data_IF_475235920070
#
_entry.id   IF_475235920070
#
_cell.length_a   1.000
_cell.length_b   1.000
_cell.length_c   1.000
_cell.angle_alpha   90.00
_cell.angle_beta   90.00
_cell.angle_gamma   90.00
#
_symmetry.space_group_name_H-M   'P 1'
#
loop_
_entity.id
_entity.type
_entity.pdbx_description
1 polymer ?
#
# COMPACT_ATOMS: atom_id res chain seq x y z
N UNK A 1 25.38 -34.22 -5.19
CA UNK A 1 26.27 -33.18 -4.46
C UNK A 1 24.77 -32.77 -4.04
N UNK A 2 24.24 -32.85 -2.97
CA UNK A 2 22.82 -32.28 -2.48
C UNK A 2 23.43 -30.90 -1.67
N UNK A 3 23.00 -29.65 -2.42
CA UNK A 3 22.82 -28.58 -1.93
C UNK A 3 22.20 -28.16 -0.64
N UNK A 4 22.99 -27.89 0.57
CA UNK A 4 21.78 -27.87 2.01
C UNK A 4 21.99 -26.07 1.67
N UNK A 5 20.45 -26.03 1.70
CA UNK A 5 20.33 -24.70 1.63
C UNK A 5 19.61 -23.89 3.27
N UNK A 6 20.24 -22.99 3.73
CA UNK A 6 19.96 -22.52 4.60
C UNK A 6 18.65 -21.95 4.63
N UNK A 7 17.45 -22.55 5.11
CA UNK A 7 16.48 -22.14 5.05
C UNK A 7 16.43 -21.02 6.20
N UNK A 8 16.25 -19.44 5.87
CA UNK A 8 15.89 -18.14 6.84
C UNK A 8 14.52 -18.72 7.26
N UNK A 9 13.97 -18.98 8.47
CA UNK A 9 12.23 -18.48 8.84
C UNK A 9 11.79 -17.45 8.71
N UNK A 10 10.51 -17.83 8.18
CA UNK A 10 9.68 -16.47 6.95
C UNK A 10 9.76 -15.27 8.05
N UNK A 11 9.36 -15.55 9.16
CA UNK A 11 9.37 -14.42 10.21
C UNK A 11 10.65 -13.27 10.12
N UNK A 12 12.15 -14.00 9.75
CA UNK A 12 13.34 -13.42 9.60
C UNK A 12 13.12 -12.60 8.27
N UNK A 13 13.06 -13.97 7.16
CA UNK A 13 12.62 -13.29 5.93
C UNK A 13 11.41 -12.59 5.62
N UNK A 14 10.79 -12.22 6.25
CA UNK A 14 9.49 -10.64 6.27
C UNK A 14 10.09 -9.72 7.11
N UNK A 15 10.93 -9.68 8.42
CA UNK A 15 11.59 -8.84 8.46
C UNK A 15 12.47 -8.35 7.80
N UNK A 16 13.85 -9.25 7.29
CA UNK A 16 14.73 -8.84 6.04
C UNK A 16 14.15 -8.07 4.56
N UNK A 17 13.43 -8.62 4.23
CA UNK A 17 12.35 -7.84 3.15
C UNK A 17 11.68 -6.48 3.25
N UNK A 18 11.41 -6.69 4.76
CA UNK A 18 10.79 -5.03 5.37
C UNK A 18 11.88 -4.08 5.08
N UNK A 19 13.03 -4.63 5.51
CA UNK A 19 13.84 -3.81 6.02
C UNK A 19 15.19 -3.35 4.80
N UNK A 20 14.77 -4.18 3.56
CA UNK A 20 15.20 -4.17 2.17
C UNK A 20 14.59 -3.47 1.25
N UNK A 21 13.11 -2.74 1.95
CA UNK A 21 12.51 -2.34 0.24
C UNK A 21 12.03 -3.48 -0.08
N UNK A 22 12.20 -4.41 0.35
CA UNK A 22 11.87 -5.67 -0.40
C UNK A 22 9.63 -6.46 -0.49
N UNK A 23 8.53 -6.25 -1.13
CA UNK A 23 7.16 -6.65 -0.46
C UNK A 23 7.13 -7.88 0.13
N UNK A 24 6.34 -8.17 0.81
CA UNK A 24 6.18 -9.88 1.44
C UNK A 24 5.00 -10.03 0.72
N UNK A 25 5.86 -10.92 -0.43
CA UNK A 25 4.76 -11.54 -1.07
C UNK A 25 4.00 -13.12 -0.91
N UNK A 26 2.84 -12.90 -0.11
CA UNK A 26 2.32 -13.68 0.50
C UNK A 26 0.92 -14.28 -0.66
N UNK A 27 0.74 -12.94 -1.33
CA UNK A 27 -0.64 -12.83 -1.99
C UNK A 27 -0.76 -14.27 -2.83
N UNK A 28 0.51 -14.27 -3.60
CA UNK A 28 -0.01 -15.57 -4.63
C UNK A 28 -0.26 -16.79 -3.89
N UNK A 29 0.79 -16.92 -2.83
CA UNK A 29 0.86 -18.46 -2.22
C UNK A 29 -0.66 -18.50 -1.57
N UNK A 30 -1.79 -17.43 -1.42
CA UNK A 30 -2.92 -18.01 -1.13
C UNK A 30 -3.86 -18.65 -2.36
N UNK A 31 -3.28 -17.93 -3.37
CA UNK A 31 -4.00 -18.48 -4.85
C UNK A 31 -3.57 -19.90 -5.45
N UNK A 32 -2.32 -20.16 -4.39
CA UNK A 32 -1.99 -21.37 -5.12
C UNK A 32 -2.02 -22.51 -4.45
N UNK A 33 -2.74 -22.08 -2.59
CA UNK A 33 -3.34 -22.98 -2.21
C UNK A 33 -5.13 -23.51 -2.29
N UNK A 34 -5.52 -22.09 -2.98
CA UNK A 34 -6.78 -21.98 -3.59
C UNK A 34 -7.11 -23.22 -4.57
N UNK A 35 -5.87 -23.78 -5.46
CA UNK A 35 -5.97 -24.50 -6.06
C UNK A 35 -6.68 -25.98 -6.17
N UNK A 36 -7.40 -26.50 -6.89
CA UNK A 36 -8.55 -28.01 -6.77
C UNK A 36 -7.78 -29.05 -6.31
N UNK A 37 -6.55 -28.97 -6.37
CA UNK A 37 -5.59 -30.63 -6.48
C UNK A 37 -5.31 -30.40 -4.81
N UNK A 38 -5.10 -29.00 -4.33
CA UNK A 38 -4.67 -28.85 -2.60
C UNK A 38 -5.37 -28.55 -1.83
N UNK A 39 -6.39 -28.01 -2.36
CA UNK A 39 -7.60 -26.89 -1.63
C UNK A 39 -8.07 -28.23 -0.58
N UNK A 40 -8.00 -29.32 -0.43
CA UNK A 40 -8.53 -30.43 0.76
C UNK A 40 -8.03 -29.70 2.04
N UNK A 41 -9.24 -30.27 2.28
CA UNK A 41 -9.02 -29.84 4.36
C UNK A 41 -7.74 -31.55 4.71
N UNK A 42 -7.71 -32.30 4.52
CA UNK A 42 -7.07 -33.53 4.96
C UNK A 42 -5.46 -33.35 3.74
N UNK A 43 -5.59 -32.50 2.99
CA UNK A 43 -4.14 -32.64 2.17
C UNK A 43 -3.84 -31.44 3.16
N UNK A 44 -4.17 -30.28 3.28
CA UNK A 44 -3.40 -29.20 4.21
C UNK A 44 -3.32 -29.44 5.37
N UNK A 45 -4.07 -30.42 6.36
CA UNK A 45 -4.27 -30.86 8.08
C UNK A 45 -2.98 -31.79 7.36
N UNK A 46 -2.55 -32.73 6.61
CA UNK A 46 -1.13 -33.52 6.61
C UNK A 46 -0.02 -32.71 6.18
N UNK A 47 0.16 -31.32 4.98
CA UNK A 47 0.85 -30.75 4.85
C UNK A 47 1.30 -29.94 6.58
N UNK A 48 0.71 -29.23 7.01
CA UNK A 48 1.14 -29.15 8.36
C UNK A 48 1.67 -29.75 9.17
N UNK A 49 0.77 -31.12 9.56
CA UNK A 49 1.54 -32.25 10.57
C UNK A 49 3.14 -33.02 9.94
N UNK A 50 2.64 -32.62 8.73
CA UNK A 50 4.06 -33.06 8.32
C UNK A 50 5.68 -32.15 8.38
N UNK A 51 4.80 -30.57 8.60
CA UNK A 51 5.40 -29.78 9.03
C UNK A 51 5.82 -29.29 10.71
N UNK A 52 5.29 -30.36 11.47
CA UNK A 52 5.47 -30.43 12.11
C UNK A 52 5.07 -29.61 13.38
N UNK A 53 3.41 -29.72 12.75
CA UNK A 53 2.31 -28.09 13.20
C UNK A 53 1.55 -28.79 13.78
N UNK A 54 1.40 -28.39 15.22
CA UNK A 54 0.38 -29.32 15.85
C UNK A 54 -1.17 -28.54 15.44
N UNK A 55 -2.25 -29.42 15.01
CA UNK A 55 -3.56 -28.39 15.17
C UNK A 55 -4.42 -28.84 16.12
N UNK A 56 -5.04 -27.82 16.99
CA UNK A 56 -5.61 -28.12 17.99
C UNK A 56 -7.24 -27.48 17.72
N UNK A 57 -8.20 -28.79 17.89
CA UNK A 57 -9.53 -28.45 17.41
C UNK A 57 -10.32 -29.01 15.90
N UNK A 58 -10.65 -28.40 15.22
CA UNK A 58 -11.19 -28.46 14.43
C UNK A 58 -11.44 -27.85 13.47
N UNK A 59 -10.95 -27.42 12.42
CA UNK A 59 -10.76 -25.80 11.79
C UNK A 59 -11.10 -25.50 10.62
N UNK A 60 -11.41 -24.55 10.53
CA UNK A 60 -12.36 -24.49 8.91
C UNK A 60 -11.05 -24.44 7.75
N UNK A 61 -11.90 -24.59 6.59
CA UNK A 61 -10.29 -24.81 5.18
C UNK A 61 -9.97 -23.24 5.16
N UNK A 62 -10.38 -22.32 5.32
CA UNK A 62 -9.87 -20.55 5.32
C UNK A 62 -8.75 -20.71 6.60
N UNK A 63 -9.26 -21.27 7.76
CA UNK A 63 -8.01 -21.29 8.88
C UNK A 63 -6.69 -21.77 8.56
N UNK A 64 -7.14 -23.08 7.73
CA UNK A 64 -5.81 -24.17 7.10
C UNK A 64 -5.14 -23.96 6.17
N UNK A 65 -5.94 -22.95 5.74
CA UNK A 65 -4.94 -22.46 4.06
C UNK A 65 -4.24 -21.12 5.27
N UNK A 66 -4.55 -19.84 5.84
CA UNK A 66 -3.91 -19.25 6.66
C UNK A 66 -2.63 -19.75 7.29
N UNK A 67 -3.23 -21.14 7.84
CA UNK A 67 -2.04 -21.65 8.74
C UNK A 67 -1.21 -22.16 7.68
N UNK A 68 -0.94 -22.68 6.52
CA UNK A 68 -0.22 -22.77 5.85
C UNK A 68 0.26 -21.79 5.01
N UNK A 69 -0.11 -21.27 4.68
CA UNK A 69 0.29 -19.32 4.50
C UNK A 69 1.65 -19.28 5.01
N UNK A 70 1.31 -19.28 6.08
CA UNK A 70 2.35 -18.88 7.45
C UNK A 70 3.22 -19.42 7.62
N UNK A 71 2.89 -21.03 8.03
CA UNK A 71 4.11 -21.70 8.46
C UNK A 71 4.60 -23.08 7.75
N UNK A 72 4.24 -22.98 6.41
CA UNK A 72 4.73 -24.43 5.72
C UNK A 72 4.62 -23.86 4.29
N UNK A 73 6.30 -23.57 3.57
CA UNK A 73 6.40 -23.40 2.11
C UNK A 73 6.15 -24.10 1.13
N UNK A 74 5.97 -22.93 -0.20
CA UNK A 74 4.73 -23.49 -1.32
C UNK A 74 5.36 -25.15 -1.65
N UNK A 75 7.07 -25.22 -1.45
CA UNK A 75 7.49 -26.25 -2.28
C UNK A 75 7.18 -27.66 -1.23
N UNK A 76 6.94 -27.18 0.20
CA UNK A 76 6.70 -28.29 1.05
C UNK A 76 5.00 -28.63 0.74
N UNK A 77 4.26 -27.72 0.37
CA UNK A 77 2.69 -28.12 -0.26
C UNK A 77 2.52 -29.08 -1.44
N UNK A 78 3.56 -28.65 -2.60
CA UNK A 78 3.70 -29.36 -3.28
C UNK A 78 4.16 -30.73 -3.74
N UNK A 79 5.16 -30.66 -3.28
CA UNK A 79 6.45 -31.52 -3.11
C UNK A 79 6.46 -32.14 -2.33
N UNK A 80 5.90 -31.93 -1.17
CA UNK A 80 5.79 -32.99 0.38
C UNK A 80 7.13 -32.68 0.72
N UNK A 81 7.50 -33.53 2.25
CA UNK A 81 8.79 -33.51 3.13
C UNK A 81 9.72 -34.26 2.38
N UNK A 82 9.30 -35.63 1.72
CA UNK A 82 10.14 -36.17 1.09
C UNK A 82 9.62 -36.40 -0.46
N UNK A 83 10.75 -37.32 -1.12
CA UNK A 83 10.43 -37.51 -2.23
C UNK A 83 9.45 -38.40 -2.77
N UNK A 84 8.69 -38.93 -1.84
CA UNK A 84 7.63 -39.96 -2.46
C UNK A 84 6.40 -38.94 -1.79
N UNK A 85 6.30 -37.75 -0.99
CA UNK A 85 5.23 -37.19 -0.60
C UNK A 85 4.94 -35.87 -1.60
N UNK A 86 4.10 -35.18 -1.59
CA UNK A 86 3.19 -34.06 -2.01
C UNK A 86 2.32 -34.76 -3.83
N UNK A 87 2.40 -33.69 -4.37
CA UNK A 87 1.87 -33.90 -5.48
C UNK A 87 2.58 -35.33 -6.85
N UNK A 88 1.97 -35.93 -7.07
CA UNK A 88 2.87 -37.06 -8.20
C UNK A 88 3.00 -35.93 -9.53
N UNK A 89 3.69 -36.83 -9.98
CA UNK A 89 4.28 -36.29 -11.66
C UNK A 89 2.75 -35.55 -12.65
N UNK A 90 1.95 -37.07 -12.75
CA UNK A 90 0.75 -36.57 -13.61
C UNK A 90 -0.07 -35.22 -13.03
N UNK A 91 -0.57 -34.85 -11.75
CA UNK A 91 -1.40 -33.87 -10.94
C UNK A 91 -0.88 -32.39 -11.32
N UNK A 92 1.14 -32.66 -11.42
CA UNK A 92 1.79 -31.68 -11.77
C UNK A 92 1.65 -31.17 -12.96
N UNK A 93 2.12 -32.00 -14.00
CA UNK A 93 1.70 -32.20 -15.58
C UNK A 93 0.18 -31.57 -15.66
N UNK A 94 -0.84 -32.08 -15.00
CA UNK A 94 -2.22 -31.39 -15.44
C UNK A 94 -2.11 -29.89 -14.50
N UNK A 95 -1.85 -29.64 -13.40
CA UNK A 95 -2.07 -28.50 -12.90
C UNK A 95 -0.69 -27.35 -13.56
N UNK A 96 0.70 -27.97 -14.64
CA UNK A 96 1.30 -27.22 -15.52
C UNK A 96 0.48 -26.95 -16.61
N UNK A 97 -0.55 -28.11 -17.57
CA UNK A 97 -1.25 -27.95 -18.12
C UNK A 97 -2.47 -26.29 -18.23
N UNK A 98 -3.21 -26.42 -17.00
CA UNK A 98 -4.25 -25.73 -16.65
C UNK A 98 -3.80 -24.58 -16.52
N UNK A 99 -2.30 -23.79 -16.20
CA UNK A 99 -1.57 -22.75 -16.41
C UNK A 99 -0.95 -22.34 -17.68
N UNK A 100 -1.10 -23.14 -18.47
CA UNK A 100 -0.89 -22.93 -19.79
C UNK A 100 1.24 -22.82 -19.98
N UNK A 101 1.42 -23.83 -18.48
CA UNK A 101 3.07 -23.80 -18.62
C UNK A 101 3.67 -24.80 -19.00
N UNK A 102 4.52 -25.30 -19.20
CA UNK A 102 5.26 -26.63 -20.00
C UNK A 102 5.26 -27.54 -18.76
N UNK A 103 4.97 -28.64 -19.27
CA UNK A 103 5.13 -30.11 -18.25
C UNK A 103 6.39 -30.96 -18.54
N UNK A 104 7.31 -30.35 -19.23
CA UNK A 104 8.93 -30.95 -19.48
C UNK A 104 9.55 -30.90 -18.40
N UNK A 105 10.36 -31.39 -17.64
CA UNK A 105 11.29 -31.61 -16.91
C UNK A 105 10.85 -32.39 -15.54
N UNK A 106 11.85 -32.38 -14.32
CA UNK A 106 11.66 -33.15 -13.46
C UNK A 106 10.61 -32.48 -12.24
N UNK A 107 10.33 -33.29 -11.49
CA UNK A 107 8.85 -33.06 -10.66
C UNK A 107 9.41 -31.81 -9.58
N UNK A 108 10.72 -31.52 -9.50
CA UNK A 108 11.32 -30.44 -8.54
C UNK A 108 10.55 -28.70 -9.96
N UNK A 109 11.52 -29.13 -11.16
CA UNK A 109 11.35 -28.31 -12.50
C UNK A 109 9.79 -27.55 -12.50
N UNK A 110 8.65 -28.73 -12.27
CA UNK A 110 7.77 -28.40 -12.30
C UNK A 110 6.83 -27.67 -11.02
N UNK A 111 7.21 -28.20 -10.03
CA UNK A 111 6.98 -27.50 -8.45
C UNK A 111 7.40 -25.99 -9.02
N UNK A 112 8.69 -25.44 -9.20
CA UNK A 112 9.55 -24.59 -9.27
C UNK A 112 8.78 -23.51 -10.25
N UNK A 113 7.60 -23.79 -11.40
CA UNK A 113 7.62 -23.54 -12.46
C UNK A 113 6.12 -22.93 -11.91
N UNK A 114 5.02 -24.02 -11.08
CA UNK A 114 4.03 -23.88 -11.12
C UNK A 114 4.27 -22.11 -9.97
N UNK A 115 5.14 -22.63 -8.92
CA UNK A 115 5.12 -21.48 -8.16
C UNK A 115 5.50 -20.11 -8.51
N UNK A 116 6.60 -20.11 -9.47
CA UNK A 116 7.12 -18.81 -10.55
C UNK A 116 5.97 -18.04 -10.89
N UNK A 117 4.99 -19.33 -11.33
CA UNK A 117 3.39 -18.58 -11.98
C UNK A 117 2.65 -17.79 -11.33
N UNK A 118 2.99 -18.43 -9.76
CA UNK A 118 1.50 -16.81 -8.83
C UNK A 118 2.09 -16.34 -8.06
N UNK A 119 3.81 -16.48 -7.55
CA UNK A 119 4.74 -15.55 -7.91
C UNK A 119 4.82 -14.08 -9.01
N UNK A 120 4.82 -14.73 -9.86
CA UNK A 120 4.68 -13.56 -11.18
C UNK A 120 3.45 -12.96 -11.67
N UNK A 121 2.23 -13.49 -10.87
CA UNK A 121 0.99 -13.21 -10.89
C UNK A 121 0.55 -11.71 -10.04
N UNK A 122 1.36 -11.25 -9.05
CA UNK A 122 1.51 -10.79 -7.81
C UNK A 122 2.18 -8.94 -8.94
N UNK A 123 3.59 -9.44 -9.73
CA UNK A 123 4.30 -8.32 -10.43
C UNK A 123 2.96 -8.04 -11.38
N UNK A 124 1.96 -8.90 -11.96
CA UNK A 124 0.82 -8.11 -12.82
C UNK A 124 -0.48 -7.72 -12.30
N UNK A 125 -0.26 -8.00 -10.99
CA UNK A 125 -1.85 -7.51 -10.29
C UNK A 125 -1.81 -6.29 -9.28
N UNK A 126 -0.13 -6.02 -8.84
CA UNK A 126 0.14 -4.65 -8.54
C UNK A 126 0.06 -3.57 -9.42
N UNK A 127 0.07 -3.93 -10.34
CA UNK A 127 0.34 -2.59 -11.43
C UNK A 127 -1.34 -2.13 -11.92
N UNK A 128 -2.55 -2.35 -11.16
CA UNK A 128 -3.34 -0.92 -11.40
C UNK A 128 -2.11 0.15 -11.06
N UNK A 129 -1.76 0.60 -11.47
CA UNK A 129 -0.91 1.57 -11.20
C UNK A 129 -2.08 2.87 -10.65
N UNK A 130 -1.76 3.47 -9.42
CA UNK A 130 -2.77 4.82 -9.20
C UNK A 130 -3.09 5.78 -9.71
N UNK A 131 -4.56 5.71 -10.23
CA UNK A 131 -3.96 7.32 -11.03
C UNK A 131 -4.13 8.58 -10.39
N UNK A 132 -3.28 8.08 -9.32
CA UNK A 132 -2.96 9.58 -8.51
C UNK A 132 -1.81 9.72 -8.22
N UNK A 133 -0.90 8.41 -8.57
CA UNK A 133 0.54 7.96 -8.82
C UNK A 133 1.09 9.30 -9.88
N UNK A 134 1.00 9.85 -11.07
CA UNK A 134 1.28 10.19 -12.27
C UNK A 134 0.83 12.35 -11.20
N UNK A 135 0.20 12.35 -10.75
CA UNK A 135 -0.17 13.56 -10.12
C UNK A 135 0.63 14.01 -8.47
N UNK A 136 0.95 12.39 -7.86
CA UNK A 136 1.98 12.65 -7.10
C UNK A 136 3.12 12.93 -7.68
N UNK A 137 4.23 12.35 -8.52
CA UNK A 137 5.20 12.77 -9.66
C UNK A 137 4.98 14.34 -10.04
N UNK A 138 4.10 14.85 -10.18
CA UNK A 138 4.26 16.25 -10.93
C UNK A 138 3.24 17.20 -9.24
N UNK A 139 3.85 16.61 -8.46
CA UNK A 139 3.71 17.66 -7.41
C UNK A 139 3.64 18.67 -7.11
N UNK A 140 4.83 19.60 -7.35
CA UNK A 140 4.86 20.74 -7.44
C UNK A 140 4.49 21.44 -8.47
N UNK A 141 4.54 20.77 -9.58
CA UNK A 141 3.74 21.58 -10.65
C UNK A 141 2.32 21.69 -10.72
N UNK A 142 1.35 20.78 -9.66
CA UNK A 142 0.40 21.20 -9.32
C UNK A 142 0.22 22.00 -8.21
N UNK A 143 0.96 22.14 -7.32
CA UNK A 143 1.12 22.90 -5.93
C UNK A 143 0.99 24.50 -7.08
N UNK A 144 2.60 24.84 -8.14
CA UNK A 144 2.52 25.80 -8.50
C UNK A 144 1.54 26.52 -9.70
N UNK A 145 0.81 25.36 -10.33
CA UNK A 145 -0.47 25.80 -11.03
C UNK A 145 0.16 25.46 -12.86
N UNK A 146 1.48 24.84 -13.03
CA UNK A 146 1.91 25.59 -13.95
C UNK A 146 1.46 24.28 -15.40
N UNK A 147 -0.09 25.13 -15.45
CA UNK A 147 -0.79 24.78 -16.58
C UNK A 147 -0.16 24.36 -17.88
N UNK A 148 1.07 24.55 -18.52
CA UNK A 148 1.25 24.42 -19.65
C UNK A 148 1.99 23.26 -19.69
N UNK A 149 3.07 23.15 -18.72
CA UNK A 149 3.46 21.31 -18.45
C UNK A 149 2.50 20.79 -18.15
N UNK A 150 1.36 21.11 -17.42
CA UNK A 150 0.36 20.03 -17.11
C UNK A 150 -0.25 19.27 -18.39
N UNK A 151 -0.66 20.46 -19.48
CA UNK A 151 -1.50 19.97 -20.04
C UNK A 151 -0.36 19.53 -21.15
N UNK A 152 0.91 19.46 -21.19
CA UNK A 152 1.48 18.87 -22.48
C UNK A 152 2.03 17.91 -21.74
N UNK A 153 1.78 17.31 -20.29
CA UNK A 153 1.74 16.03 -20.18
C UNK A 153 0.48 14.67 -19.65
N UNK A 154 -0.33 15.81 -20.52
CA UNK A 154 -1.94 15.24 -20.55
C UNK A 154 -2.42 14.55 -19.20
N UNK A 155 -1.51 15.63 -18.09
CA UNK A 155 -2.06 15.34 -16.48
C UNK A 155 -3.30 15.74 -16.40
N UNK A 156 -3.83 17.37 -16.73
CA UNK A 156 -5.33 17.99 -16.87
C UNK A 156 -5.69 18.32 -18.06
N UNK A 157 -6.92 18.37 -18.80
CA UNK A 157 -7.76 18.66 -19.80
C UNK A 157 -8.17 20.67 -19.70
N UNK A 158 -8.17 20.65 -18.20
CA UNK A 158 -8.65 21.92 -17.81
C UNK A 158 -8.00 22.65 -17.18
N UNK A 159 -8.06 23.91 -16.44
CA UNK A 159 -7.00 24.24 -15.70
C UNK A 159 -7.70 24.13 -14.32
N UNK A 160 -8.87 24.26 -14.01
CA UNK A 160 -10.19 23.97 -13.15
C UNK A 160 -9.60 22.26 -12.30
N UNK A 161 -9.35 21.61 -13.16
CA UNK A 161 -8.24 20.13 -12.99
C UNK A 161 -7.83 20.57 -11.93
N UNK A 162 -6.67 21.43 -11.51
CA UNK A 162 -5.35 21.43 -10.93
C UNK A 162 -5.65 21.19 -9.64
N UNK A 163 -6.45 21.97 -8.71
CA UNK A 163 -6.67 22.28 -7.58
C UNK A 163 -7.35 20.39 -7.15
N UNK A 164 -8.49 19.73 -7.40
CA UNK A 164 -8.97 18.51 -7.46
C UNK A 164 -7.71 17.57 -7.19
N UNK A 165 -6.62 18.01 -8.63
CA UNK A 165 -5.70 16.46 -8.57
C UNK A 165 -4.29 16.81 -7.88
N UNK A 166 -4.30 17.87 -7.28
CA UNK A 166 -3.28 18.49 -6.04
C UNK A 166 -3.61 17.87 -5.15
N UNK A 167 -5.03 17.65 -4.56
CA UNK A 167 -5.72 17.35 -3.27
C UNK A 167 -5.10 15.84 -3.02
N UNK A 168 -5.77 15.18 -4.71
CA UNK A 168 -5.71 13.75 -4.84
C UNK A 168 -4.27 13.47 -4.82
N UNK A 169 -3.17 13.79 -5.10
CA UNK A 169 -2.14 13.74 -5.13
C UNK A 169 -1.16 14.08 -3.76
N UNK A 170 -2.01 14.62 -2.75
CA UNK A 170 -1.68 14.72 -1.23
C UNK A 170 -2.44 13.85 -0.84
N UNK A 171 -3.67 13.28 -0.91
CA UNK A 171 -4.00 11.95 -0.38
C UNK A 171 -3.35 10.83 -1.17
N UNK A 172 -2.54 10.50 -2.32
CA UNK A 172 -1.64 9.24 -2.39
C UNK A 172 -0.94 9.66 -1.48
N UNK A 173 -0.18 10.33 -1.36
CA UNK A 173 1.21 10.82 -0.38
C UNK A 173 0.88 10.48 0.77
N UNK A 174 -0.38 10.86 1.68
CA UNK A 174 -0.86 9.88 2.98
C UNK A 174 -0.87 8.51 2.91
N UNK A 175 -1.16 7.94 1.77
CA UNK A 175 -1.97 7.10 1.73
C UNK A 175 -0.94 5.72 1.62
N UNK A 176 -0.21 6.34 0.17
CA UNK A 176 0.67 5.20 -0.46
C UNK A 176 1.86 5.50 0.25
N UNK A 177 2.79 6.99 0.18
CA UNK A 177 3.64 6.95 0.62
C UNK A 177 4.15 6.36 2.37
N UNK A 178 3.04 7.20 2.52
CA UNK A 178 3.36 7.55 4.46
C UNK A 178 2.43 6.37 5.14
N UNK A 179 1.74 5.66 4.71
CA UNK A 179 0.86 4.62 5.01
C UNK A 179 -0.12 4.71 5.72
N UNK A 180 -0.99 5.83 5.92
CA UNK A 180 -2.20 6.72 6.47
C UNK A 180 -2.90 7.02 5.74
N UNK A 181 -4.40 6.10 5.90
CA UNK A 181 -5.09 6.36 5.55
C UNK A 181 -6.02 7.88 5.76
N UNK A 182 -6.48 8.74 4.72
CA UNK A 182 -6.87 9.80 4.27
C UNK A 182 -8.50 9.74 5.43
N UNK A 183 -9.04 10.17 5.53
CA UNK A 183 -10.63 10.19 6.06
C UNK A 183 -11.61 11.47 5.41
N UNK A 184 -12.21 10.99 4.95
CA UNK A 184 -12.94 11.61 3.74
C UNK A 184 -14.17 12.43 4.57
N UNK A 185 -13.69 13.83 4.71
CA UNK A 185 -14.81 15.03 4.91
C UNK A 185 -15.68 15.15 4.16
N UNK A 186 -17.15 15.12 4.13
CA UNK A 186 -17.93 14.96 3.18
C UNK A 186 -18.43 17.05 3.80
N UNK A 187 -18.43 17.94 2.64
CA UNK A 187 -19.02 19.39 2.95
C UNK A 187 -18.22 20.16 1.61
N UNK A 188 -18.66 21.35 1.73
CA UNK A 188 -17.96 22.39 1.37
C UNK A 188 -17.12 23.60 1.68
N UNK A 189 -17.07 23.15 2.61
CA UNK A 189 -16.39 24.20 3.83
C UNK A 189 -15.48 23.16 4.99
N UNK A 190 -14.82 22.18 4.73
CA UNK A 190 -13.89 21.00 5.20
C UNK A 190 -12.58 21.50 4.72
N UNK A 191 -11.76 20.89 5.26
CA UNK A 191 -10.29 20.99 4.69
C UNK A 191 -10.29 19.65 4.12
N UNK A 192 -9.02 19.80 2.87
CA UNK A 192 -9.12 18.71 2.05
C UNK A 192 -8.81 17.52 2.14
N UNK A 193 -8.25 17.29 3.54
CA UNK A 193 -8.43 16.17 4.00
C UNK A 193 -8.18 15.91 5.47
N UNK A 194 -8.30 15.14 6.46
CA UNK A 194 -7.79 14.71 7.62
C UNK A 194 -7.26 13.28 7.84
N UNK A 195 -6.14 13.05 8.99
CA UNK A 195 -6.04 11.94 9.64
C UNK A 195 -6.25 11.48 10.68
N UNK A 196 -6.29 10.34 11.27
CA UNK A 196 -6.93 10.14 12.63
C UNK A 196 -5.73 9.96 13.50
N UNK A 197 -5.15 10.68 14.25
CA UNK A 197 -3.81 10.35 15.56
C UNK A 197 -4.67 10.16 16.57
N UNK A 198 -4.69 8.78 16.86
CA UNK A 198 -5.26 9.00 18.49
C UNK A 198 -6.46 9.38 18.70
N UNK A 199 -6.80 10.56 19.79
CA UNK A 199 -7.71 10.92 19.91
C UNK A 199 -8.04 12.18 19.27
N UNK A 200 -6.99 13.01 18.10
CA UNK A 200 -7.04 13.86 17.71
C UNK A 200 -6.97 13.96 16.17
N UNK A 201 -7.04 14.80 15.33
CA UNK A 201 -6.95 15.04 14.10
C UNK A 201 -5.74 15.66 13.45
N UNK A 202 -5.42 15.23 12.57
CA UNK A 202 -3.97 16.17 11.96
C UNK A 202 -5.16 16.68 10.60
N UNK A 203 -5.52 17.93 10.16
CA UNK A 203 -6.00 18.49 8.97
C UNK A 203 -4.67 18.84 7.90
N UNK A 204 -5.21 18.83 6.87
CA UNK A 204 -4.40 19.69 5.80
C UNK A 204 -5.44 20.34 4.82
N UNK A 205 -5.17 21.07 3.97
CA UNK A 205 -5.55 22.46 3.35
C UNK A 205 -4.28 22.41 1.96
N UNK A 206 -4.56 22.32 0.87
CA UNK A 206 -3.73 22.97 -0.26
C UNK A 206 -3.99 23.93 -1.12
N UNK A 207 -3.16 24.43 -1.55
CA UNK A 207 -3.46 26.07 -1.44
C UNK A 207 -2.11 26.05 -2.63
N UNK A 208 -2.70 25.94 -4.29
CA UNK A 208 -2.35 26.06 -5.49
C UNK A 208 -2.05 27.26 -5.61
N UNK A 209 -1.05 28.00 -6.42
CA UNK A 209 -0.83 28.99 -6.68
C UNK A 209 0.19 29.17 -7.76
N UNK A 210 0.17 30.20 -8.84
CA UNK A 210 1.29 30.40 -9.20
C UNK A 210 2.26 31.56 -8.63
N UNK A 211 2.35 32.24 -7.35
CA UNK A 211 2.85 33.39 -6.71
C UNK A 211 2.80 31.98 -5.05
N UNK A 212 3.39 32.29 -4.48
CA UNK A 212 3.47 32.96 -2.51
C UNK A 212 2.22 32.84 -2.15
N UNK A 213 2.12 31.54 -1.52
CA UNK A 213 0.82 32.01 -0.43
C UNK A 213 0.83 32.82 0.33
N UNK A 214 -0.32 34.04 0.80
CA UNK A 214 -0.34 34.59 1.80
C UNK A 214 -0.87 34.18 3.06
N UNK A 215 -0.78 33.66 4.15
CA UNK A 215 -1.41 32.71 5.07
C UNK A 215 -2.77 33.84 5.80
N UNK A 216 -3.02 35.09 5.67
CA UNK A 216 -3.35 35.72 6.15
C UNK A 216 -4.44 35.71 5.68
N UNK A 217 -4.53 35.70 4.00
CA UNK A 217 -5.73 35.64 3.42
C UNK A 217 -7.11 34.34 4.22
N UNK A 218 -6.49 33.36 4.30
CA UNK A 218 -7.03 32.01 4.60
C UNK A 218 -7.26 31.66 6.56
N UNK A 219 -6.87 32.45 7.34
CA UNK A 219 -6.86 31.97 8.56
C UNK A 219 -8.47 32.34 8.94
N UNK A 220 -8.94 33.05 8.37
CA UNK A 220 -10.93 32.71 8.47
C UNK A 220 -11.13 31.26 8.14
N UNK A 221 -10.44 31.20 7.25
CA UNK A 221 -10.76 29.59 6.92
C UNK A 221 -10.86 28.48 7.55
N UNK A 222 -9.44 28.90 8.01
CA UNK A 222 -8.86 27.96 9.37
C UNK A 222 -9.32 27.92 10.36
N UNK A 223 -9.76 28.52 10.76
CA UNK A 223 -10.53 28.75 11.86
C UNK A 223 -11.91 28.37 12.03
N UNK A 224 -12.56 28.17 10.81
CA UNK A 224 -13.91 27.35 10.44
C UNK A 224 -13.26 25.90 10.48
N UNK A 225 -12.56 25.33 9.88
CA UNK A 225 -12.00 23.86 10.27
C UNK A 225 -11.90 23.73 11.54
N UNK A 226 -10.81 23.97 12.43
CA UNK A 226 -10.84 23.74 13.97
C UNK A 226 -12.36 24.08 14.88
N UNK A 227 -12.95 25.07 14.35
CA UNK A 227 -14.46 24.91 14.81
C UNK A 227 -15.11 23.61 14.71
N UNK A 228 -15.58 23.37 13.57
CA UNK A 228 -16.29 22.66 12.64
C UNK A 228 -16.09 20.83 12.97
N UNK A 229 -14.63 20.83 13.49
CA UNK A 229 -13.84 19.36 13.48
C UNK A 229 -14.60 18.68 14.58
N UNK A 230 -15.18 16.99 14.05
CA UNK A 230 -15.65 16.48 15.33
C UNK A 230 -14.75 15.96 16.49
N UNK A 231 -13.98 15.72 16.13
CA UNK A 231 -12.57 15.62 17.39
C UNK A 231 -11.65 16.83 16.94
N UNK A 232 -10.89 17.13 18.27
CA UNK A 232 -10.40 18.42 18.44
C UNK A 232 -9.13 18.22 17.40
N UNK A 233 -8.61 18.57 16.79
CA UNK A 233 -7.66 18.86 15.74
C UNK A 233 -6.14 19.03 16.77
N UNK A 234 -5.59 18.55 16.30
CA UNK A 234 -3.76 18.71 16.85
C UNK A 234 -2.87 19.78 15.93
N UNK A 235 -3.31 19.63 14.90
CA UNK A 235 -2.59 20.91 13.86
C UNK A 235 -3.35 20.94 12.52
N UNK A 236 -3.28 22.04 11.64
CA UNK A 236 -3.68 21.94 10.54
C UNK A 236 -2.07 22.16 9.54
N UNK A 237 -1.90 21.45 8.58
CA UNK A 237 -0.68 21.13 7.97
C UNK A 237 -1.24 22.12 6.21
N UNK A 238 -0.94 23.21 5.97
CA UNK A 238 -1.00 23.99 5.01
C UNK A 238 0.28 23.72 3.85
N UNK A 239 -0.18 22.85 2.74
CA UNK A 239 0.85 22.55 1.81
C UNK A 239 0.50 23.96 0.71
N UNK A 240 1.45 24.27 0.12
CA UNK A 240 1.59 25.22 -1.07
C UNK A 240 2.74 25.48 -1.59
N UNK A 241 2.82 26.23 -3.05
CA UNK A 241 4.15 26.39 -3.73
C UNK A 241 4.92 27.07 -2.72
N UNK A 242 4.66 27.69 -2.41
CA UNK A 242 5.78 28.91 -1.75
C UNK A 242 5.19 29.81 -0.45
N UNK A 243 5.46 30.03 0.33
CA UNK A 243 4.90 31.05 1.58
C UNK A 243 5.74 32.30 1.47
N UNK A 244 5.00 33.50 1.62
CA UNK A 244 5.36 35.10 2.02
C UNK A 244 5.96 34.66 2.93
N UNK A 245 6.98 36.11 2.96
CA UNK A 245 8.00 35.80 4.05
C UNK A 245 7.69 36.01 5.62
N UNK A 246 7.04 36.47 5.50
CA UNK A 246 6.11 36.58 6.87
C UNK A 246 4.67 35.76 7.61
N UNK A 247 4.58 34.81 6.75
CA UNK A 247 3.46 33.35 6.61
C UNK A 247 3.56 32.55 8.47
N UNK A 248 5.16 32.76 8.52
CA UNK A 248 5.81 32.09 9.71
C UNK A 248 5.79 32.25 10.92
N UNK A 249 5.55 33.94 11.17
CA UNK A 249 5.30 35.09 11.98
C UNK A 249 3.26 34.80 12.30
N UNK A 250 2.89 34.90 11.09
CA UNK A 250 1.24 35.32 11.09
C UNK A 250 0.64 33.70 11.88
N UNK A 251 1.69 32.57 11.22
CA UNK A 251 1.20 30.91 12.17
C UNK A 251 1.46 31.31 13.36
N UNK A 252 2.23 31.48 14.24
CA UNK A 252 2.56 31.11 15.48
C UNK A 252 2.23 33.00 16.02
N UNK A 253 1.56 33.83 15.70
CA UNK A 253 0.50 34.66 16.37
C UNK A 253 -0.85 34.47 16.50
N UNK A 254 -0.95 33.25 15.33
CA UNK A 254 -2.57 32.78 15.01
C UNK A 254 -2.60 31.32 16.53
N UNK A 255 -1.53 30.81 16.36
CA UNK A 255 -1.48 29.62 17.28
C UNK A 255 -1.45 30.75 19.07
N UNK A 256 -0.65 31.34 19.15
CA UNK A 256 -1.06 32.40 20.26
C UNK A 256 -2.30 33.31 20.18
N UNK A 257 -3.14 33.60 19.21
CA UNK A 257 -4.11 33.85 19.94
C UNK A 257 -5.45 33.46 19.85
N UNK A 258 -5.37 31.90 18.93
CA UNK A 258 -6.43 31.28 19.24
C UNK A 258 -6.57 29.92 19.40
N UNK A 259 -5.34 29.12 19.79
CA UNK A 259 -4.64 27.97 19.86
C UNK A 259 -4.62 27.20 19.00
N UNK A 260 -5.18 27.31 17.58
CA UNK A 260 -5.04 26.80 16.76
C UNK A 260 -4.02 26.33 16.27
N UNK A 261 -3.03 25.53 15.97
CA UNK A 261 -1.84 25.44 15.28
C UNK A 261 -1.63 24.70 13.96
N UNK A 262 -0.87 25.78 13.09
CA UNK A 262 -0.52 25.97 11.45
C UNK A 262 0.33 25.46 11.63
N UNK A 263 1.24 24.52 10.87
CA UNK A 263 2.43 24.15 10.06
C UNK A 263 2.30 24.29 8.56
N UNK A 264 3.19 24.63 8.05
CA UNK A 264 3.50 25.28 6.64
C UNK A 264 4.32 24.53 6.08
N UNK A 265 3.79 24.01 5.20
CA UNK A 265 5.14 23.12 4.51
C UNK A 265 4.67 23.41 2.58
N UNK A 266 5.87 23.63 2.04
CA UNK A 266 5.81 23.91 1.18
C UNK A 266 6.42 22.70 0.27
N UNK A 267 5.19 22.35 -1.06
CA UNK A 267 5.41 21.11 -2.08
C UNK A 267 6.71 20.59 -2.46
N UNK A 268 7.87 21.55 -2.20
CA UNK A 268 9.04 20.78 -2.79
C UNK A 268 9.57 20.32 -1.08
N UNK A 269 9.36 20.38 -0.14
CA UNK A 269 9.88 19.88 1.22
C UNK A 269 9.13 18.44 1.44
N UNK A 270 7.97 17.84 0.34
CA UNK A 270 7.47 16.34 0.32
C UNK A 270 7.54 15.69 -0.23
#
# INVERSE_FOLDING_TARGET
EGRDYDVIPEEMASGLRSALGLECRRYGYHQLISYKLVKKKSYLEEALRKSDIILSGSLSLPELQDLCVEYVSPQVVLGGVSPKDGLDMGQLDKWCRDLALSVSGSKQEQINRIIGHYDGLIESSTETSDEREPWFTFYEEFAGRNYSFLRSQGLIDKDQDVDKRFEYATDYLFEKILGHKPLNLPGSEQPDGALSLGEGLLLWDNKSKESECSLRQHLAQFDRYFVKAEKKPVALVVIAPAFTSDSDAQANLHEIETGHKLALVTAAEL
#
